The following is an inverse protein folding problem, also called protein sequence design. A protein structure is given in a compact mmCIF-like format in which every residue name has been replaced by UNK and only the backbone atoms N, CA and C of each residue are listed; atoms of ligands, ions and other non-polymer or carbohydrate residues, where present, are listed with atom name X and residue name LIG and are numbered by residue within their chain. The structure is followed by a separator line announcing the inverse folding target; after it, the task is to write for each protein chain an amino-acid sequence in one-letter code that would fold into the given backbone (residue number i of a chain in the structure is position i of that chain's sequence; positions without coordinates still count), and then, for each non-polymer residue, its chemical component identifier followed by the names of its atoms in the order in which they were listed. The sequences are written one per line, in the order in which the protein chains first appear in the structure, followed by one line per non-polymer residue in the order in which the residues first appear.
data_IF_963630428992
#
_entry.id   IF_963630428992
#
_cell.length_a   1.000
_cell.length_b   1.000
_cell.length_c   1.000
_cell.angle_alpha   90.00
_cell.angle_beta   90.00
_cell.angle_gamma   90.00
#
_symmetry.space_group_name_H-M   'P 1'
#
loop_
_entity.id
_entity.type
_entity.pdbx_description
1 polymer ?
2 non-polymer ?
3 non-polymer ?
4 water ?
#
# COMPACT_ATOMS: atom_id res chain seq x y z
N UNK A 2 8.26 -20.84 -31.57
CA UNK A 2 9.64 -20.79 -31.12
C UNK A 2 9.75 -21.03 -29.62
N UNK A 3 10.85 -21.74 -29.21
CA UNK A 3 11.14 -22.06 -27.81
C UNK A 3 11.25 -20.82 -26.93
N UNK A 4 12.05 -19.79 -27.23
CA UNK A 4 11.99 -18.43 -26.58
C UNK A 4 11.94 -18.34 -25.01
N UNK A 5 11.92 -19.48 -24.29
CA UNK A 5 11.78 -19.47 -22.83
C UNK A 5 12.88 -18.68 -22.14
N UNK A 6 14.17 -18.85 -22.59
CA UNK A 6 15.35 -18.12 -22.08
C UNK A 6 15.17 -16.60 -22.11
N UNK A 7 14.74 -16.03 -23.27
CA UNK A 7 14.56 -14.58 -23.44
C UNK A 7 13.37 -14.03 -22.65
N UNK A 8 12.25 -14.75 -22.62
CA UNK A 8 11.09 -14.42 -21.78
C UNK A 8 11.46 -14.34 -20.28
N UNK A 9 12.19 -15.33 -19.74
CA UNK A 9 12.61 -15.40 -18.35
C UNK A 9 13.62 -14.30 -18.01
N UNK A 10 14.59 -14.06 -18.94
CA UNK A 10 15.52 -12.93 -18.92
C UNK A 10 14.79 -11.60 -18.80
N UNK A 11 13.75 -11.40 -19.65
CA UNK A 11 12.94 -10.19 -19.59
C UNK A 11 12.15 -10.09 -18.29
N UNK A 12 11.51 -11.19 -17.82
CA UNK A 12 10.83 -11.14 -16.51
C UNK A 12 11.79 -10.76 -15.40
N UNK A 13 12.99 -11.40 -15.36
CA UNK A 13 14.01 -11.12 -14.33
C UNK A 13 14.35 -9.61 -14.32
N UNK A 14 14.71 -9.06 -15.50
CA UNK A 14 15.08 -7.67 -15.71
C UNK A 14 13.97 -6.65 -15.45
N UNK A 15 12.78 -6.86 -16.06
CA UNK A 15 11.67 -5.90 -15.92
C UNK A 15 11.08 -5.85 -14.53
N UNK A 16 11.05 -6.97 -13.79
CA UNK A 16 10.73 -7.04 -12.36
C UNK A 16 11.81 -6.37 -11.51
N UNK A 17 13.09 -6.63 -11.84
CA UNK A 17 14.21 -5.97 -11.20
C UNK A 17 14.06 -4.43 -11.32
N UNK A 18 13.94 -3.87 -12.58
CA UNK A 18 13.88 -2.43 -12.82
C UNK A 18 12.61 -1.75 -12.23
N UNK A 19 11.44 -2.41 -12.35
CA UNK A 19 10.20 -1.91 -11.75
C UNK A 19 10.31 -1.78 -10.23
N UNK A 20 10.96 -2.77 -9.55
CA UNK A 20 11.19 -2.75 -8.08
C UNK A 20 12.15 -1.60 -7.72
N UNK A 21 13.20 -1.41 -8.51
CA UNK A 21 14.13 -0.32 -8.30
C UNK A 21 13.46 1.04 -8.49
N UNK A 22 12.60 1.19 -9.53
CA UNK A 22 11.95 2.47 -9.80
C UNK A 22 10.83 2.83 -8.79
N UNK A 23 9.94 1.87 -8.46
CA UNK A 23 8.69 2.12 -7.72
C UNK A 23 8.68 1.71 -6.25
N UNK A 24 9.69 0.95 -5.82
CA UNK A 24 9.71 0.49 -4.42
C UNK A 24 10.95 1.06 -3.74
N UNK A 25 12.14 0.66 -4.20
CA UNK A 25 13.31 1.48 -3.87
C UNK A 25 13.09 2.83 -4.59
N UNK A 26 13.93 3.81 -4.38
CA UNK A 26 13.73 5.05 -5.13
C UNK A 26 14.97 5.35 -5.93
N UNK A 27 15.67 4.27 -6.29
CA UNK A 27 16.99 4.25 -6.89
C UNK A 27 16.97 3.36 -8.12
N UNK A 28 16.58 3.91 -9.31
CA UNK A 28 16.79 3.16 -10.57
C UNK A 28 18.26 2.90 -10.89
N UNK A 29 18.53 1.78 -11.61
CA UNK A 29 19.86 1.26 -12.00
C UNK A 29 20.17 1.35 -13.51
N UNK A 30 19.13 1.55 -14.35
CA UNK A 30 19.25 1.79 -15.81
C UNK A 30 18.37 2.98 -16.26
N UNK A 31 18.63 3.65 -17.40
CA UNK A 31 17.73 4.76 -17.80
C UNK A 31 16.33 4.31 -18.20
N UNK A 32 15.35 5.26 -18.23
CA UNK A 32 13.97 5.03 -18.69
C UNK A 32 13.99 4.18 -19.95
N UNK A 33 14.91 4.54 -20.86
CA UNK A 33 15.06 3.93 -22.17
C UNK A 33 15.43 2.45 -22.12
N UNK A 34 16.21 2.00 -21.11
CA UNK A 34 16.49 0.56 -21.04
C UNK A 34 15.22 -0.19 -20.70
N UNK A 35 14.48 0.27 -19.65
CA UNK A 35 13.20 -0.34 -19.23
C UNK A 35 12.13 -0.26 -20.35
N UNK A 36 12.06 0.89 -21.10
CA UNK A 36 11.05 1.09 -22.15
C UNK A 36 11.30 0.16 -23.35
N UNK A 37 12.58 -0.12 -23.65
CA UNK A 37 13.01 -1.00 -24.73
C UNK A 37 12.71 -2.47 -24.42
N UNK A 38 13.01 -2.91 -23.18
CA UNK A 38 12.75 -4.31 -22.80
C UNK A 38 11.28 -4.60 -22.74
N UNK A 39 10.48 -3.62 -22.26
CA UNK A 39 9.05 -3.85 -22.06
C UNK A 39 8.33 -3.96 -23.41
N UNK A 40 8.72 -3.10 -24.39
CA UNK A 40 8.18 -3.11 -25.75
C UNK A 40 8.48 -4.48 -26.42
N UNK A 41 9.68 -5.03 -26.16
CA UNK A 41 10.13 -6.35 -26.65
C UNK A 41 9.24 -7.44 -26.04
N UNK A 42 9.08 -7.47 -24.71
CA UNK A 42 8.21 -8.47 -24.04
C UNK A 42 6.77 -8.37 -24.56
N UNK A 43 6.22 -7.13 -24.68
CA UNK A 43 4.88 -6.93 -25.27
C UNK A 43 4.83 -7.55 -26.68
N UNK A 44 5.88 -7.32 -27.52
CA UNK A 44 5.95 -7.84 -28.90
C UNK A 44 6.04 -9.38 -28.93
N UNK A 45 6.88 -9.96 -28.04
CA UNK A 45 6.89 -11.43 -27.85
C UNK A 45 5.51 -11.91 -27.44
N UNK A 46 4.89 -11.27 -26.46
CA UNK A 46 3.57 -11.68 -26.00
C UNK A 46 2.51 -11.51 -27.08
N UNK A 47 2.67 -10.53 -28.00
CA UNK A 47 1.75 -10.31 -29.14
C UNK A 47 1.87 -11.46 -30.13
N UNK A 48 3.12 -11.78 -30.52
CA UNK A 48 3.46 -12.73 -31.58
C UNK A 48 3.45 -14.16 -31.07
N UNK A 49 3.72 -14.36 -29.77
CA UNK A 49 3.84 -15.64 -29.11
C UNK A 49 3.04 -15.62 -27.80
N UNK A 50 1.67 -15.61 -27.92
CA UNK A 50 0.83 -15.37 -26.73
C UNK A 50 0.87 -16.48 -25.68
N UNK A 51 1.44 -17.63 -26.03
CA UNK A 51 1.60 -18.72 -25.05
C UNK A 51 2.56 -18.31 -23.95
N UNK A 52 3.40 -17.28 -24.20
CA UNK A 52 4.29 -16.74 -23.16
C UNK A 52 3.63 -15.78 -22.15
N UNK A 53 2.44 -15.25 -22.46
CA UNK A 53 1.74 -14.36 -21.54
C UNK A 53 1.44 -15.10 -20.21
N UNK A 54 1.61 -14.47 -19.06
CA UNK A 54 1.33 -15.07 -17.76
C UNK A 54 0.67 -14.02 -16.86
N UNK A 55 -0.23 -14.50 -15.98
CA UNK A 55 -0.95 -13.68 -14.96
C UNK A 55 -0.10 -12.62 -14.24
N UNK A 56 1.21 -12.87 -14.06
CA UNK A 56 2.12 -11.99 -13.32
C UNK A 56 3.25 -11.47 -14.21
N UNK A 57 2.98 -11.38 -15.53
CA UNK A 57 3.97 -10.78 -16.43
C UNK A 57 4.18 -9.28 -16.12
N UNK A 58 5.41 -8.72 -16.33
CA UNK A 58 5.58 -7.27 -16.22
C UNK A 58 4.62 -6.46 -17.11
N UNK A 59 4.02 -7.12 -18.13
CA UNK A 59 3.12 -6.49 -19.10
C UNK A 59 1.77 -6.22 -18.52
N UNK A 60 1.39 -6.95 -17.44
CA UNK A 60 0.16 -6.72 -16.66
C UNK A 60 0.05 -5.26 -16.27
N UNK A 61 1.17 -4.67 -15.83
CA UNK A 61 1.30 -3.27 -15.39
C UNK A 61 0.64 -2.23 -16.32
N UNK A 62 0.55 -2.52 -17.63
CA UNK A 62 0.13 -1.46 -18.54
C UNK A 62 -1.42 -1.46 -18.73
N UNK A 63 -2.12 -2.33 -17.98
CA UNK A 63 -3.55 -2.52 -18.18
C UNK A 63 -3.89 -3.27 -19.46
N UNK A 64 -5.02 -3.94 -19.45
CA UNK A 64 -5.51 -4.73 -20.57
C UNK A 64 -6.94 -4.38 -20.88
N UNK A 65 -7.59 -5.22 -21.68
CA UNK A 65 -9.00 -5.13 -22.09
C UNK A 65 -9.97 -5.52 -20.95
N UNK A 66 -9.52 -6.42 -20.06
CA UNK A 66 -10.26 -6.85 -18.86
C UNK A 66 -10.56 -5.65 -17.92
N UNK A 67 -11.86 -5.53 -17.60
CA UNK A 67 -12.47 -4.47 -16.82
C UNK A 67 -12.69 -4.93 -15.37
N UNK A 68 -12.33 -4.07 -14.38
CA UNK A 68 -12.73 -4.16 -12.96
C UNK A 68 -14.26 -4.35 -12.87
N UNK A 69 -14.73 -5.41 -12.17
CA UNK A 69 -16.18 -5.67 -12.07
C UNK A 69 -16.89 -4.58 -11.27
N UNK A 70 -16.25 -4.13 -10.17
CA UNK A 70 -16.84 -3.32 -9.10
C UNK A 70 -17.96 -4.07 -8.34
N UNK A 71 -17.91 -5.42 -8.37
CA UNK A 71 -18.83 -6.25 -7.60
C UNK A 71 -18.49 -6.11 -6.14
N UNK A 72 -19.55 -6.09 -5.33
CA UNK A 72 -19.55 -5.99 -3.87
C UNK A 72 -18.97 -7.32 -3.34
N UNK A 73 -17.79 -7.28 -2.69
CA UNK A 73 -17.10 -8.51 -2.26
C UNK A 73 -16.63 -8.38 -0.82
N UNK A 74 -17.00 -9.36 0.00
CA UNK A 74 -16.63 -9.39 1.40
C UNK A 74 -15.17 -9.70 1.58
N UNK A 75 -14.50 -8.85 2.36
CA UNK A 75 -13.10 -9.00 2.78
C UNK A 75 -12.96 -10.35 3.48
N UNK A 76 -11.78 -11.00 3.42
CA UNK A 76 -11.59 -12.28 4.10
C UNK A 76 -11.81 -12.11 5.58
N UNK A 77 -11.31 -10.98 6.11
CA UNK A 77 -11.34 -10.54 7.50
C UNK A 77 -11.77 -9.06 7.45
N UNK A 78 -12.70 -8.60 8.31
CA UNK A 78 -13.06 -7.16 8.23
C UNK A 78 -11.83 -6.28 8.48
N UNK A 79 -11.68 -5.20 7.67
CA UNK A 79 -10.64 -4.18 7.83
C UNK A 79 -11.04 -3.32 9.04
N UNK A 80 -10.23 -3.39 10.09
CA UNK A 80 -10.32 -2.62 11.34
C UNK A 80 -10.39 -1.09 11.08
N UNK A 81 -11.22 -0.37 11.87
CA UNK A 81 -11.32 1.08 11.80
C UNK A 81 -10.61 1.71 13.01
N UNK A 82 -9.95 2.86 12.81
CA UNK A 82 -9.21 3.63 13.83
C UNK A 82 -10.03 4.63 14.64
N UNK A 83 -9.84 4.59 15.96
CA UNK A 83 -10.13 5.72 16.83
C UNK A 83 -9.14 6.85 16.60
N UNK A 84 -9.60 8.11 16.87
CA UNK A 84 -8.81 9.32 16.67
C UNK A 84 -8.41 10.03 17.94
N UNK A 85 -7.23 10.68 17.89
CA UNK A 85 -6.71 11.59 18.93
C UNK A 85 -6.44 12.94 18.29
N UNK A 86 -6.73 14.08 18.99
CA UNK A 86 -6.55 15.43 18.45
C UNK A 86 -5.51 16.26 19.15
N UNK A 87 -4.95 15.75 20.26
CA UNK A 87 -3.94 16.41 21.04
C UNK A 87 -3.12 15.41 21.88
N UNK A 88 -2.21 15.95 22.71
CA UNK A 88 -1.37 15.23 23.64
C UNK A 88 -2.20 14.65 24.79
N UNK A 89 -3.18 15.40 25.36
CA UNK A 89 -4.01 14.83 26.40
C UNK A 89 -4.65 13.53 25.90
N UNK A 90 -5.35 13.56 24.71
CA UNK A 90 -5.95 12.36 24.06
C UNK A 90 -4.96 11.21 23.97
N UNK A 91 -3.71 11.51 23.67
CA UNK A 91 -2.64 10.52 23.57
C UNK A 91 -2.15 10.00 24.92
N UNK A 92 -2.07 10.87 25.94
CA UNK A 92 -1.72 10.41 27.29
C UNK A 92 -2.85 9.58 27.90
N UNK A 93 -4.13 9.85 27.55
CA UNK A 93 -5.26 9.02 28.00
C UNK A 93 -5.15 7.61 27.39
N UNK A 94 -4.83 7.53 26.07
CA UNK A 94 -4.59 6.27 25.33
C UNK A 94 -3.40 5.52 25.92
N UNK A 95 -2.29 6.21 26.15
CA UNK A 95 -1.14 5.61 26.80
C UNK A 95 -1.39 5.12 28.24
N UNK A 96 -2.08 5.95 29.05
CA UNK A 96 -2.46 5.67 30.44
C UNK A 96 -3.31 4.38 30.53
N UNK A 97 -4.26 4.20 29.59
CA UNK A 97 -5.20 3.07 29.64
C UNK A 97 -4.61 1.72 29.15
N UNK A 98 -3.55 1.75 28.35
CA UNK A 98 -2.80 0.53 27.98
C UNK A 98 -1.98 0.16 29.21
N UNK A 99 -1.27 1.14 29.77
CA UNK A 99 -0.32 0.92 30.84
C UNK A 99 -0.97 0.53 32.19
N UNK A 100 -2.21 1.01 32.46
CA UNK A 100 -3.03 0.57 33.59
C UNK A 100 -3.46 -0.88 33.45
N UNK A 101 -3.91 -1.30 32.24
CA UNK A 101 -4.21 -2.70 31.95
C UNK A 101 -2.96 -3.61 31.96
N UNK A 102 -2.07 -3.47 30.93
CA UNK A 102 -1.03 -4.48 30.58
C UNK A 102 0.42 -4.07 30.97
N UNK A 103 0.60 -2.86 31.48
CA UNK A 103 1.92 -2.39 31.87
C UNK A 103 2.59 -1.57 30.78
N UNK A 104 3.90 -1.33 30.92
CA UNK A 104 4.62 -0.47 30.00
C UNK A 104 4.98 -1.18 28.69
N UNK A 105 4.76 -0.45 27.55
CA UNK A 105 4.86 -0.99 26.19
C UNK A 105 5.78 -0.17 25.27
N UNK A 106 6.35 -0.83 24.23
CA UNK A 106 6.87 -0.07 23.09
C UNK A 106 5.71 0.28 22.16
N UNK A 107 5.83 1.45 21.52
CA UNK A 107 4.95 1.85 20.44
C UNK A 107 5.62 1.76 19.09
N UNK A 108 4.81 1.54 18.08
CA UNK A 108 5.19 1.62 16.70
C UNK A 108 4.47 2.85 16.19
N UNK A 109 5.23 3.76 15.64
CA UNK A 109 4.72 4.99 15.08
C UNK A 109 4.87 4.92 13.57
N UNK A 110 3.84 5.35 12.84
CA UNK A 110 3.87 5.42 11.36
C UNK A 110 3.17 6.70 10.92
N UNK A 111 3.53 7.21 9.75
CA UNK A 111 2.83 8.29 9.05
C UNK A 111 1.48 7.79 8.60
N UNK A 112 0.42 8.61 8.73
CA UNK A 112 -0.91 8.12 8.31
C UNK A 112 -1.17 8.56 6.88
N UNK A 113 -1.01 7.64 6.01
CA UNK A 113 -1.19 7.83 4.59
C UNK A 113 -2.64 8.22 4.21
N UNK A 114 -2.78 9.40 3.60
CA UNK A 114 -4.07 9.98 3.20
C UNK A 114 -4.48 9.44 1.83
N UNK A 115 -4.78 8.16 1.82
CA UNK A 115 -5.06 7.45 0.58
C UNK A 115 -6.39 6.73 0.57
N UNK A 116 -6.51 5.78 -0.32
CA UNK A 116 -7.63 4.87 -0.40
C UNK A 116 -7.22 3.53 0.13
N UNK A 117 -7.76 3.18 1.34
CA UNK A 117 -7.60 1.87 2.01
C UNK A 117 -8.10 0.70 1.14
N UNK A 118 -7.31 -0.34 1.05
CA UNK A 118 -7.54 -1.45 0.12
C UNK A 118 -7.23 -2.78 0.76
N UNK A 119 -7.94 -3.86 0.37
CA UNK A 119 -7.45 -5.20 0.73
C UNK A 119 -6.86 -5.90 -0.47
N UNK A 120 -5.66 -6.45 -0.30
CA UNK A 120 -4.90 -7.18 -1.31
C UNK A 120 -4.74 -8.65 -0.87
N UNK A 121 -5.59 -9.52 -1.48
CA UNK A 121 -5.73 -10.94 -1.24
C UNK A 121 -4.78 -11.69 -2.16
N UNK A 122 -3.92 -12.51 -1.54
CA UNK A 122 -2.88 -13.34 -2.17
C UNK A 122 -3.19 -14.82 -1.91
N UNK A 123 -3.18 -15.64 -2.97
CA UNK A 123 -3.42 -17.07 -2.87
C UNK A 123 -2.24 -17.76 -3.52
N UNK A 124 -1.54 -18.61 -2.76
CA UNK A 124 -0.29 -19.31 -3.10
C UNK A 124 0.84 -18.32 -3.49
N UNK A 125 0.82 -17.13 -2.85
CA UNK A 125 1.69 -16.01 -3.15
C UNK A 125 1.31 -15.14 -4.34
N UNK A 126 0.14 -15.40 -5.00
CA UNK A 126 -0.23 -14.61 -6.20
C UNK A 126 -1.31 -13.56 -5.92
N UNK A 127 -1.18 -12.32 -6.49
CA UNK A 127 -2.23 -11.28 -6.32
C UNK A 127 -3.43 -11.67 -7.14
N UNK A 128 -4.59 -11.78 -6.49
CA UNK A 128 -5.74 -12.42 -7.11
C UNK A 128 -7.00 -11.58 -6.98
N UNK A 129 -7.03 -10.68 -6.00
CA UNK A 129 -8.19 -9.86 -5.67
C UNK A 129 -7.76 -8.60 -4.92
N UNK A 130 -8.29 -7.48 -5.36
CA UNK A 130 -8.08 -6.21 -4.66
C UNK A 130 -9.39 -5.52 -4.45
N UNK A 131 -9.70 -5.19 -3.19
CA UNK A 131 -10.96 -4.53 -2.90
C UNK A 131 -10.74 -3.21 -2.22
N UNK A 132 -11.61 -2.22 -2.52
CA UNK A 132 -11.71 -1.04 -1.67
C UNK A 132 -12.17 -1.50 -0.29
N UNK A 133 -11.91 -0.68 0.74
CA UNK A 133 -12.31 -0.93 2.12
C UNK A 133 -13.81 -0.99 2.35
N UNK A 134 -14.57 -0.27 1.52
CA UNK A 134 -16.02 -0.18 1.58
C UNK A 134 -16.49 0.23 2.96
N UNK A 135 -17.32 -0.63 3.54
CA UNK A 135 -17.84 -0.48 4.89
C UNK A 135 -16.99 -1.23 5.94
N UNK A 136 -15.81 -1.70 5.55
CA UNK A 136 -14.89 -2.43 6.42
C UNK A 136 -15.03 -3.94 6.32
N UNK A 137 -16.18 -4.41 5.82
CA UNK A 137 -16.60 -5.82 5.78
C UNK A 137 -16.81 -6.26 4.36
N UNK A 138 -17.57 -5.46 3.57
CA UNK A 138 -17.82 -5.54 2.12
C UNK A 138 -17.12 -4.42 1.32
N UNK A 139 -16.36 -4.79 0.29
CA UNK A 139 -15.71 -3.82 -0.59
C UNK A 139 -16.10 -3.92 -2.06
N UNK A 140 -15.55 -3.04 -2.91
CA UNK A 140 -15.70 -3.22 -4.36
C UNK A 140 -14.46 -3.77 -5.03
N UNK A 141 -14.64 -4.78 -5.89
CA UNK A 141 -13.56 -5.43 -6.64
C UNK A 141 -12.99 -4.48 -7.64
N UNK A 142 -11.75 -4.03 -7.40
CA UNK A 142 -11.08 -3.11 -8.34
C UNK A 142 -9.77 -3.76 -8.85
N UNK A 143 -9.68 -5.11 -8.71
CA UNK A 143 -8.47 -5.91 -8.99
C UNK A 143 -7.68 -5.50 -10.23
N UNK A 144 -8.37 -5.33 -11.37
CA UNK A 144 -7.73 -5.14 -12.68
C UNK A 144 -6.95 -3.79 -12.71
N UNK A 145 -7.51 -2.76 -12.06
CA UNK A 145 -6.86 -1.45 -11.89
C UNK A 145 -5.75 -1.51 -10.85
N UNK A 146 -5.95 -2.25 -9.72
CA UNK A 146 -4.90 -2.36 -8.68
C UNK A 146 -3.63 -3.01 -9.17
N UNK A 147 -3.76 -3.94 -10.11
CA UNK A 147 -2.66 -4.69 -10.76
C UNK A 147 -1.69 -3.79 -11.52
N UNK A 148 -2.14 -2.63 -12.01
CA UNK A 148 -1.28 -1.69 -12.78
C UNK A 148 -0.38 -0.83 -11.83
N UNK A 149 -0.59 -0.91 -10.51
CA UNK A 149 0.20 -0.21 -9.51
C UNK A 149 1.46 -1.03 -9.26
N UNK A 150 2.63 -0.45 -9.56
CA UNK A 150 3.89 -1.19 -9.55
C UNK A 150 4.32 -1.60 -8.15
N UNK A 151 3.96 -0.80 -7.13
CA UNK A 151 4.29 -1.05 -5.74
C UNK A 151 3.55 -2.24 -5.13
N UNK A 152 2.52 -2.77 -5.83
CA UNK A 152 1.79 -4.00 -5.49
C UNK A 152 2.44 -5.24 -6.19
N UNK A 153 3.11 -6.16 -5.43
CA UNK A 153 3.70 -7.34 -6.09
C UNK A 153 2.63 -8.26 -6.68
N UNK A 154 2.85 -8.76 -7.90
CA UNK A 154 1.89 -9.68 -8.51
C UNK A 154 2.19 -11.03 -7.89
N UNK A 155 3.41 -11.19 -7.35
CA UNK A 155 3.90 -12.44 -6.78
C UNK A 155 4.87 -12.13 -5.64
N UNK A 156 4.54 -12.69 -4.45
CA UNK A 156 5.26 -12.62 -3.17
C UNK A 156 6.47 -13.57 -3.20
N UNK A 157 7.45 -13.37 -2.30
CA UNK A 157 8.63 -14.27 -2.21
C UNK A 157 8.30 -15.61 -1.52
N UNK A 158 7.24 -15.63 -0.70
CA UNK A 158 6.72 -16.89 -0.14
C UNK A 158 5.29 -17.16 -0.65
N UNK A 159 4.95 -18.44 -0.98
CA UNK A 159 3.56 -18.77 -1.33
C UNK A 159 2.59 -18.69 -0.14
N UNK A 160 2.12 -17.47 0.20
CA UNK A 160 1.20 -17.26 1.30
C UNK A 160 -0.24 -17.02 0.88
N UNK A 161 -1.17 -17.51 1.72
CA UNK A 161 -2.60 -17.21 1.59
C UNK A 161 -2.85 -16.15 2.62
N UNK A 162 -2.62 -14.90 2.21
CA UNK A 162 -2.77 -13.74 3.09
C UNK A 162 -3.61 -12.65 2.45
N UNK A 163 -4.23 -11.82 3.30
CA UNK A 163 -4.91 -10.64 2.81
C UNK A 163 -4.27 -9.43 3.49
N UNK A 164 -3.45 -8.69 2.75
CA UNK A 164 -2.79 -7.49 3.26
C UNK A 164 -3.69 -6.28 3.09
N UNK A 165 -3.48 -5.28 3.93
CA UNK A 165 -4.23 -4.03 3.89
C UNK A 165 -3.21 -2.99 3.55
N UNK A 166 -3.56 -2.14 2.61
CA UNK A 166 -2.67 -1.09 2.12
C UNK A 166 -3.42 0.20 1.89
N UNK A 167 -2.69 1.33 1.95
CA UNK A 167 -3.19 2.65 1.57
C UNK A 167 -2.68 2.97 0.16
N UNK A 168 -3.59 2.97 -0.80
CA UNK A 168 -3.28 3.31 -2.18
C UNK A 168 -3.34 4.81 -2.37
N UNK A 169 -2.37 5.37 -3.10
CA UNK A 169 -2.26 6.83 -3.16
C UNK A 169 -1.70 7.29 -4.48
N UNK A 170 -1.90 8.58 -4.82
CA UNK A 170 -1.26 9.27 -5.94
C UNK A 170 -0.14 10.13 -5.38
N UNK A 171 1.15 9.92 -5.75
CA UNK A 171 2.21 10.87 -5.32
C UNK A 171 1.89 12.33 -5.70
N UNK A 172 2.10 13.28 -4.75
CA UNK A 172 1.72 14.71 -4.84
C UNK A 172 2.22 15.37 -6.13
N UNK A 173 3.51 15.22 -6.40
CA UNK A 173 4.20 15.64 -7.63
C UNK A 173 3.45 15.16 -8.88
N UNK A 174 2.99 13.89 -8.87
CA UNK A 174 2.19 13.31 -9.94
C UNK A 174 0.77 13.92 -10.00
N UNK A 175 0.10 14.05 -8.84
CA UNK A 175 -1.14 14.82 -8.70
C UNK A 175 -1.06 16.26 -9.30
N UNK A 176 0.08 16.96 -9.03
CA UNK A 176 0.28 18.34 -9.50
C UNK A 176 0.51 18.38 -11.00
N UNK A 177 1.26 17.44 -11.56
CA UNK A 177 1.44 17.48 -13.00
C UNK A 177 0.19 17.04 -13.76
N UNK A 178 -0.70 16.26 -13.10
CA UNK A 178 -1.98 15.82 -13.68
C UNK A 178 -2.92 17.03 -13.77
N UNK A 179 -2.97 17.83 -12.70
CA UNK A 179 -3.75 19.04 -12.69
C UNK A 179 -3.22 20.05 -13.68
N UNK A 180 -1.87 20.04 -13.96
CA UNK A 180 -1.21 20.87 -14.98
C UNK A 180 -1.79 20.49 -16.32
N UNK A 181 -1.71 19.19 -16.66
CA UNK A 181 -2.28 18.56 -17.87
C UNK A 181 -3.79 18.84 -17.99
N UNK A 182 -4.54 18.73 -16.86
CA UNK A 182 -5.97 18.98 -16.77
C UNK A 182 -6.29 20.44 -17.03
N UNK A 183 -5.53 21.39 -16.42
CA UNK A 183 -5.68 22.84 -16.61
C UNK A 183 -5.40 23.23 -18.07
N UNK A 184 -4.32 22.65 -18.65
CA UNK A 184 -3.88 22.89 -20.02
C UNK A 184 -4.82 22.30 -21.07
N UNK A 185 -5.65 21.35 -20.67
CA UNK A 185 -6.59 20.69 -21.58
C UNK A 185 -8.05 20.97 -21.20
N UNK A 186 -8.28 22.08 -20.46
CA UNK A 186 -9.57 22.70 -20.11
C UNK A 186 -10.50 21.74 -19.34
N UNK A 187 -9.89 20.81 -18.62
CA UNK A 187 -10.56 19.81 -17.79
C UNK A 187 -10.56 20.32 -16.36
N UNK A 188 -11.71 20.17 -15.66
CA UNK A 188 -11.90 20.53 -14.27
C UNK A 188 -10.88 19.76 -13.45
N UNK A 189 -10.24 20.43 -12.51
CA UNK A 189 -9.08 19.92 -11.76
C UNK A 189 -9.49 18.97 -10.64
N UNK A 190 -8.58 18.04 -10.30
CA UNK A 190 -8.71 17.21 -9.09
C UNK A 190 -8.45 18.01 -7.79
N UNK A 191 -9.27 17.77 -6.75
CA UNK A 191 -9.26 18.53 -5.50
C UNK A 191 -7.99 18.32 -4.65
N UNK A 192 -7.38 17.13 -4.68
CA UNK A 192 -6.24 16.74 -3.83
C UNK A 192 -5.72 15.35 -4.28
N UNK A 193 -4.55 14.85 -3.81
CA UNK A 193 -4.06 13.54 -4.29
C UNK A 193 -5.02 12.39 -4.12
N UNK A 194 -5.83 12.46 -3.04
CA UNK A 194 -6.71 11.38 -2.62
C UNK A 194 -7.87 11.22 -3.62
N UNK A 195 -8.45 12.33 -4.07
CA UNK A 195 -9.56 12.35 -5.02
C UNK A 195 -9.11 11.90 -6.40
N UNK A 196 -7.89 12.33 -6.81
CA UNK A 196 -7.24 11.91 -8.05
C UNK A 196 -6.98 10.39 -8.06
N UNK A 197 -6.47 9.84 -6.92
CA UNK A 197 -6.19 8.41 -6.79
C UNK A 197 -7.48 7.61 -6.78
N UNK A 198 -8.55 8.18 -6.16
CA UNK A 198 -9.91 7.62 -6.16
C UNK A 198 -10.47 7.53 -7.57
N UNK A 199 -10.45 8.64 -8.31
CA UNK A 199 -10.98 8.73 -9.67
C UNK A 199 -10.36 7.75 -10.65
N UNK A 200 -9.03 7.60 -10.58
CA UNK A 200 -8.19 6.70 -11.37
C UNK A 200 -8.40 5.22 -10.97
N UNK A 201 -8.69 4.95 -9.68
CA UNK A 201 -9.02 3.58 -9.27
C UNK A 201 -10.45 3.19 -9.65
N UNK A 202 -11.38 4.18 -9.56
CA UNK A 202 -12.78 4.03 -9.96
C UNK A 202 -12.99 4.00 -11.49
N UNK A 203 -11.89 3.97 -12.27
CA UNK A 203 -11.95 3.80 -13.73
C UNK A 203 -12.47 2.41 -14.10
N UNK A 204 -13.26 2.32 -15.18
CA UNK A 204 -13.60 1.02 -15.80
C UNK A 204 -12.46 0.53 -16.71
N UNK A 205 -11.53 1.43 -17.03
CA UNK A 205 -10.41 1.15 -17.94
C UNK A 205 -9.08 1.15 -17.17
N UNK A 206 -8.45 -0.03 -17.05
CA UNK A 206 -7.17 -0.22 -16.33
C UNK A 206 -5.97 0.40 -17.03
N UNK A 207 -6.05 0.57 -18.37
CA UNK A 207 -5.01 1.22 -19.18
C UNK A 207 -4.96 2.64 -18.74
N UNK A 208 -6.13 3.22 -18.49
CA UNK A 208 -6.22 4.58 -17.98
C UNK A 208 -5.69 4.69 -16.54
N UNK A 209 -5.90 3.66 -15.70
CA UNK A 209 -5.33 3.59 -14.34
C UNK A 209 -3.81 3.55 -14.40
N UNK A 210 -3.28 2.68 -15.28
CA UNK A 210 -1.87 2.45 -15.55
C UNK A 210 -1.08 3.72 -15.88
N UNK A 211 -1.65 4.66 -16.65
CA UNK A 211 -0.98 5.95 -16.97
C UNK A 211 -0.96 6.95 -15.77
N UNK A 212 -1.78 6.70 -14.74
CA UNK A 212 -1.74 7.41 -13.47
C UNK A 212 -0.61 6.86 -12.55
N UNK A 213 0.09 7.73 -11.79
CA UNK A 213 1.39 7.34 -11.21
C UNK A 213 1.27 6.70 -9.82
N UNK A 214 0.08 6.16 -9.53
CA UNK A 214 -0.32 5.55 -8.26
C UNK A 214 0.73 4.68 -7.58
N UNK A 215 0.60 4.58 -6.25
CA UNK A 215 1.41 3.75 -5.39
C UNK A 215 0.63 3.22 -4.20
N UNK A 216 1.35 2.58 -3.27
CA UNK A 216 0.76 1.91 -2.12
C UNK A 216 1.76 1.83 -0.97
N UNK A 217 1.23 1.83 0.25
CA UNK A 217 1.97 1.51 1.46
C UNK A 217 1.18 0.46 2.16
N UNK A 218 1.82 -0.64 2.52
CA UNK A 218 1.13 -1.74 3.17
C UNK A 218 1.27 -1.57 4.67
N UNK A 219 0.16 -1.61 5.41
CA UNK A 219 0.22 -1.32 6.86
C UNK A 219 -0.08 -2.54 7.74
N UNK A 220 -0.81 -3.54 7.21
CA UNK A 220 -1.26 -4.66 8.04
C UNK A 220 -1.54 -5.84 7.17
N UNK A 221 -1.79 -6.98 7.83
CA UNK A 221 -2.13 -8.27 7.24
C UNK A 221 -3.23 -8.90 8.09
N UNK A 222 -4.11 -9.69 7.43
CA UNK A 222 -5.30 -10.27 8.07
C UNK A 222 -5.02 -11.41 9.03
N UNK A 223 -3.83 -12.02 8.90
CA UNK A 223 -3.50 -13.30 9.55
C UNK A 223 -1.99 -13.28 9.68
N UNK A 224 -1.46 -13.45 10.92
CA UNK A 224 -0.02 -13.48 11.19
C UNK A 224 0.50 -14.91 11.46
N UNK A 225 -0.32 -15.97 11.15
CA UNK A 225 0.00 -17.41 11.32
C UNK A 225 1.31 -17.81 10.60
N UNK A 226 1.46 -17.39 9.32
CA UNK A 226 2.63 -17.71 8.49
C UNK A 226 3.77 -16.69 8.62
N UNK A 227 3.66 -15.78 9.58
CA UNK A 227 4.67 -14.76 9.87
C UNK A 227 5.37 -15.05 11.22
N UNK A 228 6.69 -14.91 11.24
CA UNK A 228 7.56 -15.08 12.41
C UNK A 228 7.59 -13.83 13.30
N UNK A 229 6.95 -12.72 12.84
CA UNK A 229 6.92 -11.43 13.54
C UNK A 229 6.24 -11.53 14.90
N UNK A 230 6.86 -10.97 15.94
CA UNK A 230 6.33 -10.93 17.29
C UNK A 230 5.84 -9.51 17.64
N UNK A 231 5.93 -8.60 16.64
CA UNK A 231 5.60 -7.18 16.74
C UNK A 231 5.24 -6.58 15.37
N UNK A 232 4.55 -5.42 15.37
CA UNK A 232 4.14 -4.70 14.17
C UNK A 232 5.37 -4.23 13.39
N UNK A 233 6.36 -3.60 14.10
CA UNK A 233 7.68 -3.27 13.51
C UNK A 233 8.27 -4.45 12.71
N UNK A 234 8.27 -5.67 13.31
CA UNK A 234 8.80 -6.90 12.67
C UNK A 234 7.96 -7.35 11.48
N UNK A 235 6.62 -7.20 11.57
CA UNK A 235 5.70 -7.63 10.50
C UNK A 235 5.89 -6.80 9.27
N UNK A 236 6.23 -5.51 9.42
CA UNK A 236 6.50 -4.68 8.26
C UNK A 236 7.86 -5.03 7.63
N UNK A 237 8.91 -5.28 8.45
CA UNK A 237 10.18 -5.79 7.94
C UNK A 237 9.98 -7.12 7.20
N UNK A 238 9.15 -8.03 7.78
CA UNK A 238 8.71 -9.29 7.20
C UNK A 238 7.99 -9.06 5.86
N UNK A 239 7.07 -8.10 5.80
CA UNK A 239 6.39 -7.66 4.57
C UNK A 239 7.41 -7.14 3.51
N UNK A 240 8.45 -6.40 3.95
CA UNK A 240 9.50 -5.99 3.03
C UNK A 240 10.12 -7.18 2.36
N UNK A 241 10.62 -8.16 3.13
CA UNK A 241 11.35 -9.33 2.64
C UNK A 241 10.47 -10.21 1.71
N UNK A 242 9.15 -10.21 1.97
CA UNK A 242 8.10 -10.89 1.24
C UNK A 242 7.75 -10.30 -0.13
N UNK A 243 8.18 -9.08 -0.40
CA UNK A 243 8.01 -8.46 -1.70
C UNK A 243 7.14 -7.23 -1.73
N UNK A 244 6.63 -6.81 -0.55
CA UNK A 244 5.71 -5.66 -0.36
C UNK A 244 6.37 -4.30 -0.15
N UNK A 245 5.67 -3.20 -0.54
CA UNK A 245 6.10 -1.83 -0.35
C UNK A 245 5.52 -1.28 0.94
N UNK A 246 6.39 -0.85 1.83
CA UNK A 246 5.96 -0.30 3.13
C UNK A 246 6.58 1.07 3.36
N UNK A 247 6.07 1.82 4.37
CA UNK A 247 6.63 3.13 4.68
C UNK A 247 7.89 3.01 5.56
N UNK A 248 9.04 3.53 5.07
CA UNK A 248 10.35 3.46 5.74
C UNK A 248 10.43 4.37 7.00
N UNK A 249 9.51 5.36 7.09
CA UNK A 249 9.49 6.38 8.15
C UNK A 249 8.88 5.88 9.44
N UNK A 250 8.56 4.58 9.51
CA UNK A 250 8.08 3.92 10.72
C UNK A 250 9.10 3.99 11.86
N UNK A 251 8.64 4.08 13.11
CA UNK A 251 9.61 4.15 14.20
C UNK A 251 9.14 3.46 15.46
N UNK A 252 10.00 2.65 16.08
CA UNK A 252 9.70 2.06 17.38
C UNK A 252 10.17 3.06 18.40
N UNK A 253 9.26 3.48 19.30
CA UNK A 253 9.56 4.35 20.42
C UNK A 253 9.28 3.59 21.72
N UNK A 254 10.02 3.88 22.80
CA UNK A 254 9.83 3.13 24.04
C UNK A 254 8.61 3.61 24.86
N UNK A 255 8.08 4.82 24.57
CA UNK A 255 7.07 5.48 25.42
C UNK A 255 6.30 6.59 24.70
N UNK A 256 5.31 7.19 25.39
CA UNK A 256 4.47 8.28 24.88
C UNK A 256 5.30 9.58 24.63
N UNK A 257 6.37 9.85 25.41
CA UNK A 257 7.28 10.97 25.11
C UNK A 257 7.90 10.76 23.75
N UNK A 258 8.33 9.53 23.47
CA UNK A 258 8.74 9.06 22.15
C UNK A 258 7.69 9.26 21.08
N UNK A 259 6.42 8.93 21.40
CA UNK A 259 5.26 9.11 20.52
C UNK A 259 5.10 10.60 20.14
N UNK A 260 5.10 11.51 21.15
CA UNK A 260 4.94 12.95 20.93
C UNK A 260 6.11 13.55 20.19
N UNK A 261 7.32 13.07 20.47
CA UNK A 261 8.60 13.39 19.82
C UNK A 261 8.49 13.05 18.32
N UNK A 262 7.89 11.89 17.99
CA UNK A 262 7.65 11.48 16.60
C UNK A 262 6.67 12.44 15.90
N UNK A 263 5.53 12.71 16.55
CA UNK A 263 4.52 13.68 16.07
C UNK A 263 5.15 15.05 15.82
N UNK A 264 5.94 15.56 16.79
CA UNK A 264 6.67 16.81 16.66
C UNK A 264 7.57 16.81 15.40
N UNK A 265 8.44 15.81 15.23
CA UNK A 265 9.19 15.67 13.98
C UNK A 265 8.28 15.74 12.76
N UNK A 266 7.24 14.89 12.69
CA UNK A 266 6.54 14.82 11.43
C UNK A 266 5.52 15.99 11.20
N UNK A 267 5.13 16.72 12.23
CA UNK A 267 4.45 18.01 12.02
C UNK A 267 5.42 18.90 11.19
N UNK A 268 6.70 18.97 11.59
CA UNK A 268 7.67 19.89 11.01
C UNK A 268 8.50 19.31 9.87
N UNK A 269 8.17 18.06 9.43
CA UNK A 269 8.77 17.34 8.31
C UNK A 269 7.76 16.89 7.23
N UNK A 270 6.41 17.04 7.50
CA UNK A 270 5.36 16.48 6.62
C UNK A 270 5.38 17.11 5.24
N UNK A 271 5.67 18.42 5.21
CA UNK A 271 5.77 19.29 4.03
C UNK A 271 6.58 18.62 2.92
N UNK A 272 7.80 18.15 3.25
CA UNK A 272 8.82 17.53 2.37
C UNK A 272 8.50 16.12 1.83
N UNK A 273 7.41 15.48 2.30
CA UNK A 273 7.06 14.11 1.85
C UNK A 273 6.54 14.12 0.40
N UNK A 274 6.75 13.06 -0.41
CA UNK A 274 6.20 13.07 -1.79
C UNK A 274 4.73 12.68 -1.85
N UNK A 275 4.09 12.50 -0.67
CA UNK A 275 2.71 12.01 -0.53
C UNK A 275 2.02 12.77 0.62
N UNK A 276 0.70 12.91 0.53
CA UNK A 276 -0.16 13.49 1.54
C UNK A 276 -0.25 12.57 2.75
N UNK A 277 -0.16 13.17 3.95
CA UNK A 277 -0.48 12.47 5.18
C UNK A 277 -1.51 13.28 5.93
N UNK A 278 -2.47 12.63 6.64
CA UNK A 278 -3.36 13.46 7.51
C UNK A 278 -3.26 13.11 9.01
N UNK A 279 -2.27 12.29 9.37
CA UNK A 279 -1.98 12.01 10.76
C UNK A 279 -0.81 11.12 11.04
N UNK A 280 -0.78 10.60 12.26
CA UNK A 280 0.21 9.64 12.70
C UNK A 280 -0.50 8.47 13.35
N UNK A 281 -0.27 7.25 12.85
CA UNK A 281 -0.91 6.08 13.49
C UNK A 281 0.02 5.48 14.52
N UNK A 282 -0.50 5.26 15.73
CA UNK A 282 0.30 4.78 16.85
C UNK A 282 -0.26 3.47 17.34
N UNK A 283 0.58 2.44 17.32
CA UNK A 283 0.17 1.10 17.72
C UNK A 283 1.05 0.56 18.82
N UNK A 284 0.46 -0.23 19.74
CA UNK A 284 1.23 -1.06 20.67
C UNK A 284 1.94 -2.07 19.77
N UNK A 285 3.27 -2.14 19.89
CA UNK A 285 4.14 -2.81 18.90
C UNK A 285 4.08 -4.36 18.99
N UNK A 286 4.24 -4.93 20.19
CA UNK A 286 4.18 -6.38 20.44
C UNK A 286 2.82 -6.96 20.08
N UNK A 287 2.81 -8.07 19.33
CA UNK A 287 1.57 -8.67 18.83
C UNK A 287 0.72 -9.29 19.95
N UNK A 288 1.38 -9.92 20.94
CA UNK A 288 0.73 -10.54 22.08
C UNK A 288 0.00 -9.51 22.95
N UNK A 289 0.60 -8.32 23.09
CA UNK A 289 0.06 -7.18 23.84
C UNK A 289 -1.17 -6.53 23.19
N UNK A 290 -1.20 -6.48 21.84
CA UNK A 290 -2.35 -6.09 21.04
C UNK A 290 -3.51 -7.01 21.38
N UNK A 291 -3.30 -8.36 21.26
CA UNK A 291 -4.26 -9.41 21.65
C UNK A 291 -4.78 -9.22 23.12
N UNK A 292 -3.85 -8.99 24.07
CA UNK A 292 -4.11 -8.58 25.45
C UNK A 292 -4.97 -7.30 25.60
N UNK A 293 -4.80 -6.30 24.69
CA UNK A 293 -5.62 -5.06 24.72
C UNK A 293 -6.96 -5.20 24.03
N UNK A 294 -7.00 -6.01 22.98
CA UNK A 294 -8.21 -6.33 22.22
C UNK A 294 -8.98 -5.16 21.63
N UNK A 295 -10.33 -5.23 21.73
CA UNK A 295 -11.22 -4.35 20.99
C UNK A 295 -12.40 -3.87 21.83
N UNK A 296 -12.86 -2.65 21.56
CA UNK A 296 -14.22 -2.25 21.91
C UNK A 296 -15.14 -2.69 20.76
N UNK A 297 -16.41 -2.29 20.82
CA UNK A 297 -17.40 -2.52 19.77
C UNK A 297 -16.91 -1.92 18.44
N UNK A 298 -16.23 -0.74 18.48
CA UNK A 298 -15.82 0.01 17.29
C UNK A 298 -14.41 -0.33 16.77
N UNK A 299 -13.42 -0.27 17.67
CA UNK A 299 -12.03 -0.10 17.26
C UNK A 299 -11.03 -1.00 18.04
N UNK A 300 -9.75 -1.09 17.59
CA UNK A 300 -8.70 -1.60 18.49
C UNK A 300 -8.49 -0.65 19.67
N UNK A 301 -8.20 -1.22 20.84
CA UNK A 301 -7.78 -0.42 22.01
C UNK A 301 -6.26 -0.25 21.96
N UNK A 302 -5.58 -1.09 21.16
CA UNK A 302 -4.12 -1.12 21.02
C UNK A 302 -3.55 -0.17 19.93
N UNK A 303 -4.39 0.70 19.36
CA UNK A 303 -4.04 1.57 18.21
C UNK A 303 -4.86 2.82 18.27
N UNK A 304 -4.25 3.94 17.82
CA UNK A 304 -4.88 5.28 17.75
C UNK A 304 -4.32 6.07 16.53
N UNK A 305 -5.15 6.93 15.92
CA UNK A 305 -4.63 7.83 14.89
C UNK A 305 -4.69 9.26 15.45
N UNK A 306 -3.52 9.86 15.66
CA UNK A 306 -3.39 11.29 15.88
C UNK A 306 -3.77 12.03 14.59
N UNK A 307 -4.79 12.93 14.62
CA UNK A 307 -5.15 13.73 13.41
C UNK A 307 -4.62 15.15 13.44
N UNK A 308 -3.89 15.55 12.35
CA UNK A 308 -3.34 16.89 12.18
C UNK A 308 -4.41 17.99 12.24
N UNK A 309 -4.08 19.11 12.88
CA UNK A 309 -5.05 20.18 13.22
C UNK A 309 -5.60 20.89 12.00
X LIG B 1 -10.94 4.73 3.01
X LIG B 1 -9.67 5.01 3.65
X LIG B 1 -11.30 3.34 3.21
X LIG B 1 -12.02 5.53 3.56
X LIG B 1 -10.80 5.00 1.59
X LIG C 1 -9.86 4.58 7.68
X LIG C 1 -9.72 3.26 8.20
X LIG C 1 -8.27 2.96 8.54
X LIG C 1 -8.11 1.69 9.25
X LIG C 1 -6.89 1.32 9.85
X LIG C 1 -5.67 1.80 9.37
X LIG C 1 -4.48 1.40 9.98
X LIG C 1 -4.48 0.56 11.03
X LIG C 1 -5.65 0.10 11.49
X LIG C 1 -6.86 0.40 10.89
X LIG C 1 -5.55 -0.84 12.70
X LIG C 1 -5.26 -2.10 12.33
X LIG C 1 -4.63 -0.47 13.56
X LIG C 1 -6.70 -0.90 13.37
X LIG C 1 -3.19 1.95 9.59
X LIG C 1 -2.07 1.51 10.21
X LIG C 1 -1.03 2.25 9.73
X LIG C 1 -1.47 3.10 8.75
X LIG C 1 -0.84 4.08 7.99
X LIG C 1 -1.52 4.88 7.16
X LIG C 1 -2.85 4.80 7.14
X LIG C 1 -3.54 3.84 7.84
X LIG C 1 -2.85 2.98 8.71
X LIG C 1 -10.61 4.62 7.23
X LIG C 1 -10.04 2.61 7.53
X LIG C 1 -10.27 3.16 9.01
X LIG C 1 -7.91 3.69 9.10
X LIG C 1 -7.73 2.93 7.71
X LIG C 1 -8.40 1.07 8.73
X LIG C 1 -5.65 2.39 8.66
X LIG C 1 -7.66 0.08 11.25
X LIG C 1 0.10 4.17 8.05
X LIG C 1 -3.31 5.33 6.52
X LIG C 1 -4.47 3.78 7.78
X LIG C 1 -0.24 2.08 9.94
#
# INVERSE_FOLDING_TARGET
MADLSSRVNELHDLLNQYSYEYYVEDNPSVPDSEYDKLLHELIKIEEEHPEYKTVDSPTVRVGGEAQASFNKVNHDTPMLSLGNAFNEDDLRKFDQRIREQIGNVEYMCELKIDGLAVSLKYVDGYFVQGLTRGDGTTGEDITENLKTIHAIPLKMKEPLNVEVRGEAYMPRRSFLRLNEEKEKNDEQLFANPRNAAAGSLRQLDSKLTAKRKLSVFIYSVNDFTDFNARSQSEALDELDKLGFTTNKNRARVNNIDGVLEYIEKWTSQRESLPYDIDGIVIKVNDLDQQDEMGFTQKSPRWAIAYKFPAEEHHHHHH
SO4 S O1 O2 O3 O4
L5Y O1 C2 C3 N4 C5 C6 C7 N8 C9 C10 C11 F12 F13 F14 C15 N16 N17 C18 C19 N20 C21 C22 C23 HO1 H2 H2A H3 H3A HN4 H6 H10 H19 H21 H22 H32
#
